data_IF_862981111179
#
_entry.id   IF_862981111179
#
_cell.length_a   1.000
_cell.length_b   1.000
_cell.length_c   1.000
_cell.angle_alpha   90.00
_cell.angle_beta   90.00
_cell.angle_gamma   90.00
#
_symmetry.space_group_name_H-M   'P 1'
#
loop_
_entity.id
_entity.type
_entity.pdbx_description
1 polymer ?
#
# COMPACT_ATOMS: atom_id res chain seq x y z
N UNK A 1 -16.13 -6.13 52.53
CA UNK A 1 -16.50 -5.36 51.38
C UNK A 1 -15.77 -4.64 51.27
N UNK A 2 -14.29 -4.32 51.37
CA UNK A 2 -12.82 -4.21 50.84
C UNK A 2 -12.24 -4.93 50.19
N UNK A 3 -12.34 -5.94 49.93
CA UNK A 3 -12.17 -7.23 49.29
C UNK A 3 -12.69 -7.48 47.81
N UNK A 4 -14.17 -6.67 47.71
CA UNK A 4 -14.89 -7.00 46.41
C UNK A 4 -14.40 -5.66 45.73
N UNK A 5 -14.10 -4.53 45.78
CA UNK A 5 -13.82 -3.36 45.05
C UNK A 5 -12.36 -3.67 44.58
N UNK A 6 -11.55 -4.43 45.59
CA UNK A 6 -10.35 -4.40 44.58
C UNK A 6 -9.61 -5.65 43.44
N UNK A 7 -10.91 -6.65 43.90
CA UNK A 7 -10.98 -7.25 42.34
C UNK A 7 -11.80 -6.68 41.45
N UNK A 8 -12.31 -5.74 41.74
CA UNK A 8 -13.15 -5.17 40.37
C UNK A 8 -12.33 -4.24 39.80
N UNK A 9 -10.95 -3.24 40.21
CA UNK A 9 -10.44 -2.83 39.70
C UNK A 9 -9.12 -3.00 38.94
N UNK A 10 -9.51 -4.97 39.31
CA UNK A 10 -8.28 -5.67 38.32
C UNK A 10 -8.50 -6.16 37.23
N UNK A 11 -9.52 -6.20 37.28
CA UNK A 11 -10.10 -7.01 36.02
C UNK A 11 -10.93 -5.86 34.91
N UNK A 12 -10.94 -3.95 35.59
CA UNK A 12 -11.02 -3.69 34.39
C UNK A 12 -9.63 -2.68 33.62
N UNK A 13 -8.78 -3.37 34.36
CA UNK A 13 -7.62 -2.93 33.59
C UNK A 13 -6.57 -3.71 32.96
N UNK A 14 -7.02 -5.02 32.95
CA UNK A 14 -6.53 -5.72 31.63
C UNK A 14 -7.07 -5.57 30.58
N UNK A 15 -8.32 -5.37 30.58
CA UNK A 15 -8.79 -5.03 29.14
C UNK A 15 -8.83 -3.61 28.07
N UNK A 16 -7.93 -2.80 28.41
CA UNK A 16 -7.96 -2.17 27.51
C UNK A 16 -6.36 -2.20 26.59
N UNK A 17 -5.40 -3.06 26.74
CA UNK A 17 -4.65 -3.28 25.71
C UNK A 17 -5.03 -4.29 24.37
N UNK A 18 -5.81 -4.67 24.38
CA UNK A 18 -6.68 -5.39 23.12
C UNK A 18 -6.98 -4.93 21.72
N UNK A 19 -7.15 -3.32 21.83
CA UNK A 19 -6.80 -2.28 20.59
C UNK A 19 -5.76 -2.87 19.49
N UNK A 20 -6.07 -4.13 19.15
CA UNK A 20 -5.21 -4.14 18.01
C UNK A 20 -5.41 -3.56 16.82
N UNK A 21 -5.17 -2.20 16.29
CA UNK A 21 -5.32 -1.69 14.72
C UNK A 21 -5.00 -2.33 14.21
N UNK A 22 -5.71 -2.60 13.47
CA UNK A 22 -5.79 -3.64 12.40
C UNK A 22 -4.33 -2.72 10.90
N UNK A 23 -3.25 -3.91 10.60
CA UNK A 23 -2.13 -3.25 10.31
C UNK A 23 -2.36 -3.41 9.07
N UNK A 24 -1.65 -2.97 7.96
CA UNK A 24 -1.56 -3.57 6.54
C UNK A 24 -1.12 -5.32 6.17
N UNK A 25 -1.52 -5.85 6.38
CA UNK A 25 -0.84 -7.47 5.89
C UNK A 25 -0.03 -7.30 4.56
N UNK A 26 1.52 -7.05 5.46
CA UNK A 26 2.16 -7.18 4.15
C UNK A 26 3.16 -7.94 4.14
N UNK A 27 3.58 -8.90 2.83
CA UNK A 27 4.45 -9.72 2.75
C UNK A 27 5.79 -9.03 2.42
N UNK A 28 7.07 -9.63 3.53
CA UNK A 28 8.34 -9.41 3.32
C UNK A 28 8.39 -9.55 1.62
N UNK A 29 8.84 -8.73 0.37
CA UNK A 29 9.12 -8.42 -0.89
C UNK A 29 10.72 -8.22 -0.98
N UNK A 30 11.19 -9.32 -1.74
CA UNK A 30 12.41 -8.84 -2.51
C UNK A 30 12.26 -7.50 -4.00
N UNK A 31 13.15 -6.26 -3.51
CA UNK A 31 12.92 -5.30 -4.41
C UNK A 31 14.03 -5.55 -5.49
N UNK A 32 13.67 -5.46 -6.85
CA UNK A 32 14.80 -5.32 -7.47
C UNK A 32 15.10 -3.84 -8.12
N UNK A 33 15.81 -3.02 -8.18
CA UNK A 33 16.03 -1.82 -8.50
C UNK A 33 16.09 -1.84 -10.44
N UNK A 34 15.30 -0.56 -10.57
CA UNK A 34 15.82 -1.00 -12.34
C UNK A 34 17.81 0.07 -12.27
N UNK A 35 18.35 -0.74 -13.34
CA UNK A 35 19.72 -0.26 -13.38
C UNK A 35 19.87 0.72 -13.60
N UNK A 36 20.58 1.66 -12.72
CA UNK A 36 21.39 3.17 -13.05
C UNK A 36 21.89 3.03 -14.33
N UNK A 37 21.54 4.14 -14.89
CA UNK A 37 21.86 4.37 -16.25
C UNK A 37 20.83 4.27 -17.58
N UNK A 38 19.53 3.23 -17.13
CA UNK A 38 18.44 2.79 -18.09
C UNK A 38 17.45 4.21 -17.84
N UNK A 39 16.91 4.19 -18.98
CA UNK A 39 15.63 5.08 -19.35
C UNK A 39 14.17 4.02 -18.41
N UNK A 40 14.08 4.75 -17.04
CA UNK A 40 13.04 4.42 -16.77
C UNK A 40 11.76 4.83 -17.66
N UNK A 41 10.78 3.73 -17.91
CA UNK A 41 9.42 3.35 -18.52
C UNK A 41 8.54 4.49 -17.58
N UNK A 42 8.00 5.68 -18.47
CA UNK A 42 7.33 6.53 -17.58
C UNK A 42 5.40 6.25 -18.29
N UNK A 43 4.43 5.48 -17.15
CA UNK A 43 3.37 5.67 -17.66
C UNK A 43 2.54 6.63 -16.78
N UNK A 44 1.41 6.85 -17.58
CA UNK A 44 0.51 8.04 -17.67
C UNK A 44 -0.80 7.47 -17.86
N UNK A 45 -1.79 7.29 -16.43
CA UNK A 45 -3.26 6.56 -16.19
C UNK A 45 -3.91 7.74 -17.16
N UNK A 46 -5.01 7.11 -17.78
CA UNK A 46 -5.64 7.67 -19.03
C UNK A 46 -7.18 8.22 -18.43
N UNK A 47 -7.87 7.40 -17.32
CA UNK A 47 -8.42 7.37 -16.33
C UNK A 47 -8.52 7.84 -14.72
N UNK A 48 -9.66 8.23 -14.12
CA UNK A 48 -9.64 7.62 -12.88
C UNK A 48 -9.98 6.61 -12.39
N UNK A 49 -8.96 6.08 -11.40
CA UNK A 49 -9.17 4.19 -10.99
C UNK A 49 -9.42 4.37 -9.72
N UNK A 50 -10.62 3.58 -9.55
CA UNK A 50 -10.83 3.25 -7.71
C UNK A 50 -10.24 2.09 -7.50
N UNK A 51 -8.96 1.94 -6.58
CA UNK A 51 -8.96 1.23 -6.31
C UNK A 51 -9.40 0.75 -4.76
N UNK A 52 -9.37 -0.53 -4.31
CA UNK A 52 -9.66 -0.63 -2.89
C UNK A 52 -8.48 -1.84 -2.38
N UNK A 53 -8.01 -1.36 -1.78
CA UNK A 53 -6.33 -1.96 -0.97
C UNK A 53 -7.58 -3.11 -0.33
N UNK A 54 -6.14 -3.78 0.00
CA UNK A 54 -6.90 -5.40 0.53
C UNK A 54 -7.03 -5.38 2.34
N UNK A 55 -6.54 -4.05 2.63
CA UNK A 55 -7.41 -3.21 3.95
C UNK A 55 -7.28 -1.78 3.99
N UNK A 56 -7.65 -0.73 4.89
CA UNK A 56 -7.81 0.18 4.70
C UNK A 56 -8.91 1.16 3.72
N UNK A 57 -8.89 2.26 3.48
CA UNK A 57 -9.83 2.78 2.88
C UNK A 57 -10.08 2.84 0.96
N UNK A 58 -10.66 3.14 0.70
CA UNK A 58 -10.87 3.52 -0.92
C UNK A 58 -9.82 4.70 -1.91
N UNK A 59 -9.19 4.37 -2.36
CA UNK A 59 -8.38 5.44 -3.22
C UNK A 59 -9.00 5.44 -4.72
N UNK A 60 -8.81 7.14 -5.51
CA UNK A 60 -8.81 7.57 -6.81
C UNK A 60 -7.34 7.59 -6.79
N UNK A 61 -7.03 6.94 -7.69
CA UNK A 61 -5.45 7.16 -8.72
C UNK A 61 -6.25 8.57 -9.91
N UNK A 62 -5.68 9.35 -10.10
CA UNK A 62 -6.30 10.34 -10.56
C UNK A 62 -5.75 10.36 -12.16
N UNK A 63 -6.49 10.41 -13.08
CA UNK A 63 -6.43 10.38 -14.63
C UNK A 63 -5.47 11.66 -14.75
N UNK A 64 -4.13 11.24 -15.73
CA UNK A 64 -3.20 12.41 -16.10
C UNK A 64 -2.21 11.91 -14.84
N UNK A 65 -2.06 11.25 -13.91
CA UNK A 65 -1.07 10.91 -13.36
C UNK A 65 0.36 10.37 -13.81
N UNK A 66 1.49 10.86 -13.50
CA UNK A 66 2.31 10.28 -14.19
C UNK A 66 3.14 8.94 -12.85
N UNK A 67 3.48 8.29 -13.49
CA UNK A 67 4.45 7.28 -12.53
C UNK A 67 5.71 6.25 -13.56
N UNK A 68 6.68 6.69 -12.72
CA UNK A 68 8.22 6.10 -12.99
C UNK A 68 8.68 5.08 -12.84
N UNK A 69 8.81 3.79 -13.88
CA UNK A 69 9.45 2.71 -13.20
C UNK A 69 10.75 2.87 -12.42
N UNK A 70 10.87 2.30 -11.55
CA UNK A 70 11.80 1.83 -10.28
C UNK A 70 12.23 0.55 -9.75
N UNK A 71 11.27 -0.55 -10.58
CA UNK A 71 11.82 -1.66 -9.97
C UNK A 71 10.65 -2.68 -10.11
N UNK A 72 11.42 -3.73 -9.43
CA UNK A 72 10.33 -5.22 -9.85
C UNK A 72 10.36 -5.59 -8.60
N UNK A 73 9.37 -6.22 -7.99
CA UNK A 73 9.13 -7.71 -6.83
C UNK A 73 8.73 -8.52 -7.71
N UNK A 74 8.63 -9.95 -7.11
CA UNK A 74 7.62 -11.13 -7.52
C UNK A 74 6.40 -10.99 -7.98
N UNK A 75 5.64 -9.95 -7.72
CA UNK A 75 4.49 -9.74 -8.24
C UNK A 75 4.32 -8.98 -9.18
N UNK A 76 5.23 -7.92 -9.65
CA UNK A 76 5.02 -7.09 -10.58
C UNK A 76 5.83 -6.29 -10.72
N UNK A 77 6.06 -4.72 -11.89
CA UNK A 77 6.50 -4.34 -12.25
C UNK A 77 6.07 -2.93 -10.99
N UNK A 78 7.20 -1.88 -10.17
CA UNK A 78 6.89 -1.09 -9.67
C UNK A 78 7.25 -0.27 -10.13
N UNK A 79 6.11 1.26 -9.88
CA UNK A 79 6.00 2.41 -10.25
C UNK A 79 5.87 3.48 -9.36
N UNK A 80 6.97 4.66 -9.26
CA UNK A 80 6.47 5.78 -8.08
C UNK A 80 5.91 6.40 -8.65
N UNK A 81 5.00 7.57 -7.76
CA UNK A 81 4.57 8.74 -8.49
C UNK A 81 5.12 9.54 -8.75
N UNK A 82 5.30 10.09 -9.63
CA UNK A 82 5.92 11.64 -10.47
C UNK A 82 5.23 12.98 -10.13
N UNK A 83 6.46 13.63 -9.45
CA UNK A 83 5.56 15.10 -8.61
C UNK A 83 4.90 15.01 -7.82
N UNK A 84 4.14 13.83 -6.84
CA UNK A 84 3.19 13.82 -5.65
C UNK A 84 3.64 12.47 -4.82
N UNK A 85 3.15 12.31 -3.61
CA UNK A 85 3.52 11.01 -2.87
C UNK A 85 2.44 10.61 -3.07
N UNK A 86 1.82 9.40 -2.99
CA UNK A 86 0.98 8.69 -2.77
C UNK A 86 0.77 7.96 -1.63
N UNK A 87 -0.14 8.25 -1.03
CA UNK A 87 -0.02 7.52 0.45
C UNK A 87 -1.40 6.30 0.78
N UNK A 88 -1.39 5.15 1.35
CA UNK A 88 -2.14 4.25 1.58
C UNK A 88 -2.50 4.45 3.38
N UNK A 89 -3.37 4.15 3.99
CA UNK A 89 -4.00 4.23 5.14
C UNK A 89 -4.68 2.84 5.57
N UNK A 90 -4.30 2.35 6.94
CA UNK A 90 -4.39 1.58 8.07
C UNK A 90 -4.88 1.95 8.80
N UNK A 91 -4.14 1.28 10.12
CA UNK A 91 -4.12 1.95 11.85
C UNK A 91 -3.03 2.73 11.21
N UNK A 92 -1.94 2.88 10.43
CA UNK A 92 -0.73 4.11 9.99
C UNK A 92 -0.98 4.78 8.54
N UNK A 93 -0.46 5.56 8.11
CA UNK A 93 -0.50 6.23 6.86
C UNK A 93 1.34 5.41 5.95
N UNK A 94 1.05 4.90 5.24
CA UNK A 94 2.16 4.34 4.65
C UNK A 94 2.49 5.15 3.58
N UNK A 95 3.55 4.93 2.50
CA UNK A 95 4.14 5.76 1.50
C UNK A 95 3.38 4.45 0.42
N UNK A 96 3.16 4.58 -1.00
CA UNK A 96 3.07 3.31 -1.91
C UNK A 96 3.26 3.84 -3.06
N UNK A 97 4.25 2.80 -3.65
CA UNK A 97 4.48 2.55 -5.05
C UNK A 97 3.23 1.51 -5.66
N UNK A 98 2.43 1.88 -6.92
CA UNK A 98 1.93 1.20 -7.76
C UNK A 98 2.92 -0.50 -7.93
N UNK A 99 2.22 -1.61 -7.33
CA UNK A 99 3.08 -2.79 -8.65
C UNK A 99 1.63 -3.16 -9.49
N UNK A 100 2.33 -2.93 -11.16
CA UNK A 100 1.50 -3.69 -11.98
C UNK A 100 2.04 -4.83 -12.62
N UNK A 101 1.07 -6.00 -13.01
CA UNK A 101 1.42 -6.40 -13.65
C UNK A 101 0.29 -7.17 -14.99
N UNK A 102 0.65 -7.36 -16.46
CA UNK A 102 -0.09 -7.39 -17.41
C UNK A 102 -1.47 -6.24 -17.45
N UNK A 103 -0.67 -4.76 -16.93
CA UNK A 103 -1.36 -3.86 -17.15
C UNK A 103 -2.69 -3.44 -16.04
N UNK A 104 -2.59 -4.79 -15.09
CA UNK A 104 -3.18 -4.31 -13.71
C UNK A 104 -2.59 -3.92 -12.72
N UNK A 105 -2.88 -3.15 -11.66
CA UNK A 105 -2.80 -3.01 -10.37
C UNK A 105 -3.13 -4.08 -9.52
N UNK A 106 -1.72 -4.99 -9.03
CA UNK A 106 -2.31 -5.67 -8.35
C UNK A 106 -1.59 -5.55 -7.03
N UNK A 107 -1.29 -5.13 -6.51
CA UNK A 107 -1.33 -4.29 -5.09
C UNK A 107 -0.03 -3.11 -4.84
N UNK A 108 0.56 -2.90 -4.12
CA UNK A 108 1.40 -1.81 -3.57
C UNK A 108 2.49 -2.54 -2.85
N UNK A 109 4.24 -1.74 -3.60
CA UNK A 109 4.77 -1.76 -2.86
C UNK A 109 4.73 -0.22 -1.95
N UNK A 110 5.62 -0.89 -0.73
CA UNK A 110 5.99 0.32 0.44
C UNK A 110 7.37 0.49 0.28
N UNK A 111 7.68 1.94 0.04
CA UNK A 111 9.39 1.67 0.20
C UNK A 111 9.78 1.45 1.58
N UNK A 112 9.55 2.56 2.58
CA UNK A 112 9.81 2.58 3.42
C UNK A 112 10.15 1.26 4.73
N UNK A 113 9.23 0.43 4.64
CA UNK A 113 8.90 -1.22 5.02
C UNK A 113 9.53 -2.14 4.55
N UNK A 114 9.83 -2.09 2.46
CA UNK A 114 10.46 -2.62 1.67
C UNK A 114 9.09 -4.21 1.85
N UNK A 115 8.47 -3.73 2.11
CA UNK A 115 6.77 -4.21 2.16
C UNK A 115 5.77 -4.72 0.90
N UNK A 116 5.24 -5.81 0.47
CA UNK A 116 4.32 -5.65 -0.45
C UNK A 116 2.92 -5.71 0.25
N UNK A 117 2.19 -5.04 -0.15
CA UNK A 117 0.54 -4.67 0.36
C UNK A 117 -0.44 -5.29 -0.75
N UNK A 118 -1.40 -6.63 -0.90
CA UNK A 118 -2.09 -6.36 -2.31
C UNK A 118 -3.19 -6.08 -2.00
N UNK A 119 -3.85 -5.86 -3.37
CA UNK A 119 -5.60 -5.35 -3.52
C UNK A 119 -6.36 -6.24 -3.48
N UNK A 120 -7.71 -5.69 -3.20
CA UNK A 120 -9.04 -7.23 -3.15
C UNK A 120 -8.90 -7.78 -4.24
N UNK A 121 -8.89 -7.31 -5.44
CA UNK A 121 -9.00 -7.71 -6.75
C UNK A 121 -8.21 -6.91 -7.89
N UNK A 122 -7.23 -7.47 -8.73
CA UNK A 122 -6.89 -6.44 -9.66
C UNK A 122 -7.35 -5.78 -10.17
N UNK A 123 -7.21 -4.95 -10.42
CA UNK A 123 -8.01 -3.75 -11.05
C UNK A 123 -6.74 -2.83 -12.64
N UNK A 124 -8.12 -3.18 -13.26
CA UNK A 124 -7.09 -2.91 -14.51
C UNK A 124 -6.86 -1.60 -14.87
N UNK A 125 -5.46 -0.82 -15.28
CA UNK A 125 -5.19 0.46 -15.59
C UNK A 125 -5.31 1.16 -17.02
N UNK A 126 -6.20 1.31 -17.11
CA UNK A 126 -5.84 2.71 -18.59
C UNK A 126 -4.34 3.05 -19.12
N UNK A 127 -3.39 2.79 -19.48
CA UNK A 127 -1.89 3.23 -19.58
C UNK A 127 -1.87 3.92 -20.83
N UNK A 128 -0.73 4.69 -20.89
CA UNK A 128 0.00 5.12 -21.88
C UNK A 128 1.56 5.57 -21.47
N UNK A 129 2.19 4.84 -22.62
CA UNK A 129 3.47 4.77 -22.21
C UNK A 129 3.97 5.89 -23.07
N UNK A 130 4.98 6.57 -22.02
CA UNK A 130 5.80 7.63 -22.40
C UNK A 130 6.92 7.92 -22.71
#
# INVERSE_FOLDING_TARGET
MRSLFTTCVAVLVLSVLAGCAAEVPRAATQFTPVKAGQTAETIVLRRDTLVRPSIGYDRVLKARSAWIAVGTVSAGKVYRPDGFTLTIRSANTHEAYLVVRDGQLVGFYLPGEQGYAPVLSPVPLLLEIQ
#
